data_IF_462650806322
#
_entry.id   IF_462650806322
#
_cell.length_a   1.000
_cell.length_b   1.000
_cell.length_c   1.000
_cell.angle_alpha   90.00
_cell.angle_beta   90.00
_cell.angle_gamma   90.00
#
_symmetry.space_group_name_H-M   'P 1'
#
loop_
_entity.id
_entity.type
_entity.pdbx_description
1 polymer ?
#
# COMPACT_ATOMS: atom_id res chain seq x y z
N UNK A 1 -34.89 -10.38 -25.27
CA UNK A 1 -33.45 -9.83 -25.19
C UNK A 1 -33.75 -9.68 -23.50
N UNK A 2 -32.65 -10.52 -22.80
CA UNK A 2 -32.76 -10.73 -21.28
C UNK A 2 -32.15 -9.36 -21.35
N UNK A 3 -31.76 -7.72 -21.04
CA UNK A 3 -31.26 -6.94 -20.44
C UNK A 3 -31.15 -7.05 -18.68
N UNK A 4 -29.87 -7.94 -18.72
CA UNK A 4 -30.43 -7.77 -16.92
C UNK A 4 -28.95 -6.49 -16.87
N UNK A 5 -29.39 -6.03 -15.70
CA UNK A 5 -28.39 -4.79 -15.71
C UNK A 5 -28.10 -5.07 -13.74
N UNK A 6 -26.59 -4.21 -13.27
CA UNK A 6 -26.64 -4.47 -11.75
C UNK A 6 -27.00 -4.04 -11.11
N UNK A 7 -27.09 -4.06 -9.74
CA UNK A 7 -28.04 -2.78 -8.84
C UNK A 7 -27.37 -1.53 -9.04
N UNK A 8 -28.62 -0.99 -9.18
CA UNK A 8 -28.16 0.74 -9.24
C UNK A 8 -27.15 1.28 -8.20
N UNK A 9 -26.75 0.46 -6.75
CA UNK A 9 -25.51 0.81 -5.97
C UNK A 9 -24.67 -0.22 -5.90
N UNK A 10 -24.22 -0.75 -7.07
CA UNK A 10 -23.21 -1.73 -7.59
C UNK A 10 -22.07 -0.67 -6.96
N UNK A 11 -20.88 -1.27 -6.60
CA UNK A 11 -19.80 -0.65 -6.12
C UNK A 11 -18.61 -1.21 -6.75
N UNK A 12 -19.06 0.11 -8.26
CA UNK A 12 -17.96 -0.08 -9.06
C UNK A 12 -16.21 0.45 -8.23
N UNK A 13 -14.91 0.32 -8.64
CA UNK A 13 -13.68 0.60 -7.63
C UNK A 13 -12.70 -0.12 -8.35
N UNK A 14 -11.80 0.10 -7.31
CA UNK A 14 -10.24 -0.68 -7.85
C UNK A 14 -9.66 -0.85 -6.39
N UNK A 15 -8.65 -1.76 -6.18
CA UNK A 15 -8.51 -2.43 -5.00
C UNK A 15 -6.64 -2.38 -5.15
N UNK A 16 -6.20 -2.06 -3.96
CA UNK A 16 -4.56 -2.00 -3.95
C UNK A 16 -4.40 -2.56 -2.51
N UNK A 17 -3.14 -2.32 -2.12
CA UNK A 17 -2.44 -3.13 -1.13
C UNK A 17 -1.47 -1.69 -0.76
N UNK A 18 -1.88 -1.62 0.75
CA UNK A 18 -0.24 -0.42 1.06
C UNK A 18 0.85 -0.48 0.77
N UNK A 19 1.52 -1.36 0.59
CA UNK A 19 3.27 -1.74 0.68
C UNK A 19 3.25 -2.11 -0.51
N UNK A 20 2.15 -2.22 -1.85
CA UNK A 20 2.88 -1.75 -3.35
C UNK A 20 2.63 -0.65 -3.79
N UNK A 21 1.58 -0.08 -3.12
CA UNK A 21 1.93 1.53 -3.71
C UNK A 21 2.29 2.71 -2.93
N UNK A 22 2.01 2.34 -1.42
CA UNK A 22 2.23 3.63 -0.60
C UNK A 22 3.53 4.02 -0.48
N UNK A 23 4.37 3.14 -0.81
CA UNK A 23 6.39 3.56 -0.52
C UNK A 23 6.42 4.35 0.96
N UNK A 24 7.29 5.53 1.07
CA UNK A 24 7.56 6.10 2.50
C UNK A 24 8.13 4.96 3.32
N UNK A 25 8.43 4.13 3.45
CA UNK A 25 8.59 2.93 4.21
C UNK A 25 8.98 3.25 5.55
N UNK A 26 9.73 4.73 5.88
CA UNK A 26 10.43 4.58 6.64
C UNK A 26 9.57 6.07 7.56
N UNK A 27 8.65 6.61 6.56
CA UNK A 27 8.40 8.32 7.23
C UNK A 27 7.14 7.86 8.12
N UNK A 28 7.05 8.89 8.62
CA UNK A 28 5.85 9.11 9.95
C UNK A 28 5.87 7.61 10.86
N UNK A 29 7.01 7.71 11.27
CA UNK A 29 7.66 6.37 12.26
C UNK A 29 7.01 4.91 12.06
N UNK A 30 7.19 4.77 10.29
CA UNK A 30 6.33 3.24 9.91
C UNK A 30 7.91 2.33 10.02
N UNK A 31 6.94 1.12 11.06
CA UNK A 31 8.42 -0.16 11.09
C UNK A 31 8.81 -0.77 10.14
N UNK A 32 9.45 -1.49 9.57
CA UNK A 32 9.54 -2.32 8.69
C UNK A 32 9.02 -3.71 8.87
N UNK A 33 8.40 -3.92 7.98
CA UNK A 33 7.70 -4.80 7.55
C UNK A 33 8.12 -5.99 6.50
N UNK A 34 7.64 -7.20 6.62
CA UNK A 34 7.81 -8.44 5.78
C UNK A 34 7.98 -7.97 4.30
N UNK A 35 7.11 -7.05 4.07
CA UNK A 35 7.54 -6.95 2.38
C UNK A 35 9.10 -6.11 2.07
N UNK A 36 9.24 -5.24 3.25
CA UNK A 36 10.37 -4.19 3.40
C UNK A 36 11.91 -5.00 2.97
N UNK A 37 11.76 -6.24 3.52
CA UNK A 37 12.82 -7.25 3.01
C UNK A 37 12.71 -8.08 2.00
N UNK A 38 12.00 -7.93 1.16
CA UNK A 38 11.87 -8.73 -0.15
C UNK A 38 12.32 -7.76 -1.10
N UNK A 39 13.39 -8.22 -1.90
CA UNK A 39 14.22 -7.54 -2.90
C UNK A 39 13.31 -7.90 -3.86
N UNK A 40 13.91 -7.00 -5.59
CA UNK A 40 13.56 -7.35 -6.54
C UNK A 40 13.22 -8.47 -7.07
N UNK A 41 12.77 -8.97 -8.13
CA UNK A 41 12.32 -10.22 -8.86
C UNK A 41 12.29 -10.01 -10.20
N UNK A 42 12.07 -11.24 -10.85
CA UNK A 42 11.89 -11.18 -11.71
C UNK A 42 10.77 -12.45 -12.65
N UNK A 43 10.50 -12.77 -14.15
CA UNK A 43 9.65 -13.91 -14.01
C UNK A 43 10.51 -15.15 -14.54
N UNK A 44 12.33 -14.84 -14.07
CA UNK A 44 13.28 -15.60 -14.05
C UNK A 44 14.15 -16.27 -12.71
N UNK A 45 14.01 -14.67 -11.69
CA UNK A 45 14.55 -14.68 -11.02
C UNK A 45 13.40 -14.40 -9.69
N UNK A 46 13.31 -15.85 -8.80
CA UNK A 46 12.59 -14.70 -7.52
C UNK A 46 12.68 -13.79 -6.79
N UNK A 47 12.40 -13.31 -5.67
CA UNK A 47 12.37 -12.33 -5.06
C UNK A 47 13.26 -13.05 -3.90
N UNK A 48 14.52 -12.34 -3.12
CA UNK A 48 14.65 -12.92 -1.76
C UNK A 48 14.29 -12.26 -0.93
N UNK A 49 14.03 -12.94 0.30
CA UNK A 49 13.66 -12.70 1.54
C UNK A 49 15.15 -12.76 2.75
N UNK A 50 15.55 -10.84 2.72
CA UNK A 50 16.55 -11.06 3.91
C UNK A 50 16.74 -11.09 5.11
N UNK A 51 17.47 -10.76 5.69
CA UNK A 51 17.71 -10.50 7.09
C UNK A 51 17.96 -8.98 7.61
N UNK A 52 16.98 -8.17 7.62
CA UNK A 52 16.64 -7.01 7.53
C UNK A 52 16.83 -6.43 6.39
N UNK A 53 17.11 -5.18 6.47
CA UNK A 53 16.94 -4.27 4.55
C UNK A 53 18.94 -3.91 5.07
N UNK A 54 19.35 -4.71 3.70
CA UNK A 54 20.69 -4.41 2.99
C UNK A 54 20.70 -3.57 2.37
N UNK A 55 22.35 -3.08 2.36
CA UNK A 55 22.57 -1.67 1.82
C UNK A 55 23.51 -2.35 0.26
N UNK A 56 22.62 -1.53 -0.76
CA UNK A 56 22.77 -1.95 -1.56
C UNK A 56 22.29 -3.21 -2.85
N UNK A 57 20.91 -3.25 -1.60
CA UNK A 57 19.98 -4.53 -2.61
C UNK A 57 18.49 -3.49 -2.66
N UNK A 58 18.03 -3.96 -4.10
CA UNK A 58 16.66 -2.60 -4.66
C UNK A 58 15.49 -3.89 -4.00
N UNK A 59 14.57 -3.31 -3.12
CA UNK A 59 13.56 -3.42 -2.89
C UNK A 59 12.59 -2.03 -2.74
N UNK A 60 11.44 -2.71 -4.03
CA UNK A 60 10.53 -2.16 -4.80
C UNK A 60 9.79 -1.46 -3.79
N UNK A 61 9.23 -1.94 -2.41
CA UNK A 61 8.13 -1.51 -1.63
C UNK A 61 8.37 -0.53 -1.12
N UNK A 62 10.07 -0.39 -0.65
CA UNK A 62 10.58 1.20 -0.34
C UNK A 62 10.02 2.64 -0.66
N UNK A 63 9.92 2.37 -2.25
CA UNK A 63 9.77 3.64 -2.94
C UNK A 63 8.17 3.35 -3.39
N UNK A 64 7.68 1.92 -4.13
CA UNK A 64 6.66 1.97 -4.72
C UNK A 64 6.37 2.79 -5.81
N UNK A 65 4.60 3.31 -5.63
CA UNK A 65 4.76 4.46 -6.73
C UNK A 65 4.54 5.80 -6.35
N UNK A 66 5.00 5.89 -4.88
CA UNK A 66 5.09 7.19 -3.91
C UNK A 66 3.39 7.61 -3.76
N UNK A 67 1.86 6.65 -3.32
CA UNK A 67 1.09 6.73 -3.06
C UNK A 67 1.53 7.79 -2.04
N UNK A 68 2.29 7.34 -0.75
CA UNK A 68 2.00 8.49 0.41
C UNK A 68 1.78 9.92 0.12
N UNK A 69 2.46 10.49 -0.42
CA UNK A 69 2.95 11.34 -1.13
C UNK A 69 1.63 12.17 -2.06
N UNK A 70 1.17 11.32 -3.12
CA UNK A 70 0.26 11.71 -4.36
C UNK A 70 -1.36 11.53 -4.08
N UNK A 71 -1.40 10.62 -2.88
CA UNK A 71 -2.95 10.43 -3.47
C UNK A 71 -3.93 11.05 -3.20
N UNK A 72 -3.79 12.36 -2.63
CA UNK A 72 -4.92 13.25 -3.41
C UNK A 72 -4.97 13.50 -4.64
N UNK A 73 -3.84 13.62 -5.40
CA UNK A 73 -3.98 13.44 -6.86
C UNK A 73 -4.82 12.36 -7.80
N UNK A 74 -4.44 10.74 -7.35
CA UNK A 74 -4.50 9.72 -8.13
C UNK A 74 -5.79 9.48 -6.86
N UNK A 75 -6.51 9.80 -6.52
CA UNK A 75 -7.79 10.20 -5.45
C UNK A 75 -9.11 10.84 -7.02
N UNK A 76 -8.12 11.46 -6.90
CA UNK A 76 -9.11 12.60 -7.89
C UNK A 76 -9.48 12.41 -9.02
N UNK A 77 -8.16 11.09 -9.75
CA UNK A 77 -8.29 10.48 -10.86
C UNK A 77 -9.24 9.52 -11.21
N UNK A 78 -9.29 9.05 -9.79
CA UNK A 78 -10.37 7.38 -9.38
C UNK A 78 -11.60 8.15 -9.53
N UNK A 79 -11.89 9.27 -9.00
CA UNK A 79 -12.73 10.30 -9.17
C UNK A 79 -13.56 10.33 -10.47
N UNK A 80 -12.54 10.92 -11.38
CA UNK A 80 -12.74 11.29 -12.74
C UNK A 80 -13.45 9.96 -13.25
N UNK A 81 -12.67 8.94 -13.46
CA UNK A 81 -13.10 7.47 -13.97
C UNK A 81 -14.25 7.02 -13.32
N UNK A 82 -14.83 7.80 -12.02
CA UNK A 82 -16.42 7.48 -11.60
C UNK A 82 -16.31 6.24 -10.25
N UNK A 83 -15.20 5.88 -10.18
CA UNK A 83 -15.35 4.94 -8.36
C UNK A 83 -15.87 5.21 -7.68
N UNK A 84 -16.89 3.82 -7.24
CA UNK A 84 -17.80 4.61 -5.97
C UNK A 84 -17.04 3.49 -4.38
N UNK A 85 -16.21 2.58 -5.21
CA UNK A 85 -15.11 2.56 -4.08
C UNK A 85 -13.80 2.01 -4.42
N UNK A 86 -13.03 2.41 -3.39
CA UNK A 86 -11.90 2.43 -3.29
C UNK A 86 -11.01 1.11 -2.50
N UNK A 87 -10.22 0.07 -2.06
CA UNK A 87 -9.91 -0.83 -1.77
C UNK A 87 -8.63 -0.39 -1.51
N UNK A 88 -8.12 -0.20 -0.19
CA UNK A 88 -6.24 -0.75 -0.01
C UNK A 88 -6.50 -0.90 1.37
N UNK A 89 -5.51 -1.37 2.06
CA UNK A 89 -4.76 -1.61 3.27
C UNK A 89 -4.38 -0.91 4.47
N UNK A 90 -4.33 -0.84 5.26
CA UNK A 90 -3.93 0.30 6.49
C UNK A 90 -2.69 -1.16 6.69
N UNK A 91 -1.58 0.19 6.35
CA UNK A 91 -0.44 -0.24 6.29
C UNK A 91 -0.38 -0.87 8.32
N UNK A 92 0.09 -2.27 8.54
CA UNK A 92 0.53 -2.84 10.28
C UNK A 92 1.24 -1.63 10.83
N UNK A 93 2.48 -1.85 10.16
CA UNK A 93 3.67 -1.07 10.89
C UNK A 93 3.71 0.25 10.68
N UNK A 94 2.66 1.14 10.08
CA UNK A 94 2.57 2.34 10.31
C UNK A 94 1.67 2.52 11.65
N UNK A 95 0.30 1.79 11.96
CA UNK A 95 -0.13 1.95 13.55
C UNK A 95 1.14 1.28 14.39
N UNK A 96 1.30 0.20 14.45
CA UNK A 96 2.11 -0.59 15.60
C UNK A 96 3.54 -1.36 14.47
N UNK A 97 4.49 -0.35 14.76
CA UNK A 97 5.57 -0.40 13.99
C UNK A 97 6.51 -1.85 14.58
N UNK A 98 6.50 -2.47 15.41
CA UNK A 98 6.90 -3.48 15.94
C UNK A 98 5.76 -4.55 16.57
N UNK A 99 4.64 -3.81 16.86
CA UNK A 99 3.49 -4.94 16.56
C UNK A 99 3.40 -5.42 17.90
N UNK A 100 3.89 -4.87 18.98
CA UNK A 100 3.61 -5.33 20.31
C UNK A 100 3.62 -3.71 21.08
N UNK A 101 3.72 -2.97 20.55
CA UNK A 101 3.50 -1.41 21.70
C UNK A 101 2.18 -1.71 22.20
N UNK A 102 1.95 -0.61 23.01
CA UNK A 102 0.71 -0.73 24.03
C UNK A 102 -0.13 0.40 23.11
N UNK A 103 0.31 1.68 22.70
CA UNK A 103 -0.41 2.60 22.05
C UNK A 103 0.00 2.66 20.76
N UNK A 104 -0.93 2.99 19.68
CA UNK A 104 -0.58 2.98 18.44
C UNK A 104 0.57 4.45 18.12
N UNK A 105 0.84 4.27 17.15
CA UNK A 105 1.47 5.41 16.57
C UNK A 105 0.74 6.87 15.92
N UNK A 106 0.49 7.89 16.96
CA UNK A 106 -0.36 8.64 16.71
C UNK A 106 -0.30 9.44 15.64
N UNK A 107 1.25 9.66 14.99
CA UNK A 107 1.54 10.20 13.53
C UNK A 107 0.20 9.77 12.65
N UNK A 108 1.00 8.47 12.11
CA UNK A 108 -0.59 7.65 11.79
C UNK A 108 -1.81 7.87 11.28
N UNK A 109 -2.61 7.98 12.60
CA UNK A 109 -4.11 7.93 12.85
C UNK A 109 -4.72 9.52 12.17
N UNK A 110 -3.56 10.30 11.91
CA UNK A 110 -3.95 11.48 11.26
C UNK A 110 -3.23 11.62 9.36
N UNK A 111 -2.72 10.70 9.39
CA UNK A 111 -2.91 10.36 7.69
C UNK A 111 -4.34 9.94 7.18
#
# INVERSE_FOLDING_TARGET
>A
MYSAKMPKNFLWGGAVAAHQLEGAWKEGGKGVSVADVMTVGSATKPREITDGVLPGKNYPNHSAIDFYHHYKEDIKLMAEMGFKAFRTSIAWTRIFPNGDEKEPNEEVLKF
#
